data_IF_067843993265
#
_entry.id   IF_067843993265
#
_cell.length_a   1.000
_cell.length_b   1.000
_cell.length_c   1.000
_cell.angle_alpha   90.00
_cell.angle_beta   90.00
_cell.angle_gamma   90.00
#
_symmetry.space_group_name_H-M   'P 1'
#
loop_
_entity.id
_entity.type
_entity.pdbx_description
1 polymer ?
#
# COMPACT_ATOMS: atom_id res chain seq x y z
N UNK A 1 4.41 19.67 -0.73
CA UNK A 1 5.32 19.29 -1.43
C UNK A 1 6.13 20.47 -1.84
N UNK A 2 7.05 20.41 -2.67
CA UNK A 2 8.41 21.45 -3.12
C UNK A 2 8.49 21.47 -4.40
N UNK A 3 8.70 22.54 -5.53
CA UNK A 3 8.97 22.54 -6.69
C UNK A 3 10.21 22.53 -6.95
N UNK A 4 10.94 21.44 -7.15
CA UNK A 4 12.75 21.68 -7.38
C UNK A 4 12.75 21.84 -8.88
N UNK A 5 12.14 22.54 -9.68
CA UNK A 5 12.07 22.93 -11.21
C UNK A 5 11.86 22.12 -12.32
N UNK A 6 12.04 21.94 -13.26
CA UNK A 6 12.30 21.12 -14.47
C UNK A 6 11.16 20.08 -14.24
N UNK A 7 10.02 20.49 -13.77
CA UNK A 7 8.97 19.68 -13.70
C UNK A 7 8.89 18.22 -12.56
N UNK A 8 10.26 18.60 -11.64
CA UNK A 8 10.39 17.55 -10.66
C UNK A 8 9.98 18.48 -9.24
N UNK A 9 9.18 17.79 -8.56
CA UNK A 9 8.63 17.89 -7.28
C UNK A 9 9.14 16.92 -5.98
N UNK A 10 9.30 17.54 -5.25
CA UNK A 10 9.53 16.71 -3.97
C UNK A 10 8.17 16.65 -2.85
N UNK A 11 8.05 15.96 -2.47
CA UNK A 11 6.61 15.68 -1.55
C UNK A 11 6.50 14.90 -0.44
N UNK A 12 6.18 14.52 1.08
CA UNK A 12 6.05 14.26 2.06
C UNK A 12 4.22 14.25 2.49
N UNK A 13 4.00 13.02 2.95
CA UNK A 13 2.80 13.00 3.64
C UNK A 13 2.57 12.23 4.90
N UNK A 14 2.26 13.09 5.69
CA UNK A 14 2.08 12.56 7.20
C UNK A 14 0.97 12.76 7.48
N UNK A 15 0.44 11.51 7.93
CA UNK A 15 -0.95 10.89 8.26
C UNK A 15 -1.20 10.07 9.93
N UNK A 16 -1.98 10.79 10.52
CA UNK A 16 -1.87 10.59 11.78
C UNK A 16 -3.60 9.63 12.19
N UNK A 17 -3.74 8.48 13.09
CA UNK A 17 -5.28 8.04 12.97
C UNK A 17 -5.05 8.49 14.13
N UNK A 18 -6.32 8.35 15.23
CA UNK A 18 -6.83 9.09 16.56
C UNK A 18 -8.33 8.38 16.47
N UNK A 19 -8.57 7.88 17.55
CA UNK A 19 -9.54 7.65 18.42
C UNK A 19 -10.61 9.06 18.74
N UNK A 20 -11.97 8.80 17.84
CA UNK A 20 -12.68 9.84 18.28
C UNK A 20 -13.36 10.04 19.41
N UNK A 21 -13.15 9.19 20.09
CA UNK A 21 -13.96 8.96 21.05
C UNK A 21 -13.23 9.94 22.66
N UNK A 22 -12.04 10.08 22.48
CA UNK A 22 -10.80 10.54 23.38
C UNK A 22 -9.77 11.36 22.32
N UNK A 23 -9.76 11.47 21.68
CA UNK A 23 -8.44 11.86 21.12
C UNK A 23 -7.18 11.09 20.94
N UNK A 24 -7.27 10.16 21.63
CA UNK A 24 -5.88 9.11 21.50
C UNK A 24 -5.18 8.72 20.78
N UNK A 25 -4.16 8.74 19.77
CA UNK A 25 -3.40 7.91 19.19
C UNK A 25 -3.77 6.71 18.75
N UNK A 26 -4.68 6.39 17.78
CA UNK A 26 -4.97 4.89 17.08
C UNK A 26 -3.91 4.00 17.73
N UNK A 27 -2.68 4.29 17.57
CA UNK A 27 -1.91 3.16 18.00
C UNK A 27 -0.87 4.14 18.52
N UNK A 28 -0.82 3.42 19.91
CA UNK A 28 0.27 4.00 20.99
C UNK A 28 1.81 3.97 21.17
N UNK A 29 1.80 5.40 21.42
CA UNK A 29 3.27 5.81 20.84
C UNK A 29 3.75 6.25 19.50
N UNK A 30 2.90 6.28 18.33
CA UNK A 30 3.06 6.45 17.00
C UNK A 30 2.11 7.25 16.28
N UNK A 31 2.81 8.64 15.99
CA UNK A 31 1.76 9.47 15.61
C UNK A 31 1.53 9.96 14.26
N UNK A 32 2.14 9.28 13.37
CA UNK A 32 2.15 9.17 11.85
C UNK A 32 1.57 7.68 11.97
N UNK A 33 0.95 7.05 12.25
CA UNK A 33 0.68 5.73 12.32
C UNK A 33 0.20 4.85 10.65
N UNK A 34 -0.71 5.97 10.23
CA UNK A 34 -1.12 5.56 9.03
C UNK A 34 -0.35 5.97 7.70
N UNK A 35 0.03 6.81 7.64
CA UNK A 35 1.10 7.05 6.55
C UNK A 35 2.49 8.24 7.06
N UNK A 36 3.21 7.78 6.44
CA UNK A 36 4.84 8.98 7.19
C UNK A 36 6.10 8.48 5.61
N UNK A 37 5.72 9.28 4.69
CA UNK A 37 6.34 9.07 3.32
C UNK A 37 6.44 10.28 2.88
N UNK A 38 8.38 10.50 2.29
CA UNK A 38 8.73 11.33 1.53
C UNK A 38 9.27 10.62 -0.07
N UNK A 39 8.66 11.45 -0.72
CA UNK A 39 8.98 10.78 -2.31
C UNK A 39 9.29 11.89 -3.19
N UNK A 40 9.52 11.78 -4.41
CA UNK A 40 9.37 12.70 -5.79
C UNK A 40 9.16 12.38 -6.79
N UNK A 41 8.65 13.15 -7.52
CA UNK A 41 7.44 12.93 -8.22
C UNK A 41 7.39 14.01 -9.87
N UNK A 42 7.16 13.47 -10.85
CA UNK A 42 7.29 14.39 -12.35
C UNK A 42 6.21 13.88 -12.89
N UNK A 43 6.51 13.92 -14.35
CA UNK A 43 5.23 14.06 -14.91
C UNK A 43 5.01 12.19 -15.73
N UNK A 44 6.17 11.56 -15.42
CA UNK A 44 5.70 10.24 -15.30
C UNK A 44 5.17 9.21 -14.14
N UNK A 45 5.32 9.86 -13.08
CA UNK A 45 5.20 9.12 -11.75
C UNK A 45 5.89 9.99 -10.51
N UNK A 46 5.85 8.85 -9.68
CA UNK A 46 6.48 9.10 -8.13
C UNK A 46 7.29 7.94 -8.37
N UNK A 47 8.15 8.08 -6.98
CA UNK A 47 9.38 6.92 -6.12
C UNK A 47 9.06 7.84 -4.67
N UNK A 48 8.53 6.67 -3.82
CA UNK A 48 8.18 7.21 -2.13
C UNK A 48 8.90 6.45 -1.36
N UNK A 49 9.20 6.39 -0.15
CA UNK A 49 9.55 5.53 0.70
C UNK A 49 9.07 6.30 2.06
N UNK A 50 8.97 5.06 2.93
CA UNK A 50 8.23 5.14 4.33
C UNK A 50 7.41 4.32 4.36
N UNK A 51 6.48 4.22 5.77
CA UNK A 51 5.33 3.90 5.75
C UNK A 51 4.22 4.43 5.05
N UNK A 52 3.39 3.79 3.96
CA UNK A 52 2.69 3.96 2.96
C UNK A 52 2.01 2.87 2.54
N UNK A 53 0.51 2.90 2.03
CA UNK A 53 -0.27 1.62 1.43
C UNK A 53 0.60 0.74 0.17
N UNK A 54 0.34 -0.13 0.27
CA UNK A 54 0.62 -1.14 -0.82
C UNK A 54 -0.50 -1.01 -1.97
N UNK A 55 0.25 -1.72 -2.89
CA UNK A 55 -0.43 -1.57 -4.47
C UNK A 55 -1.77 -2.50 -4.17
N UNK A 56 -1.55 -3.30 -3.56
CA UNK A 56 -2.34 -4.44 -3.67
C UNK A 56 -3.93 -3.59 -2.97
N UNK A 57 -3.58 -2.86 -2.06
CA UNK A 57 -4.73 -2.29 -1.08
C UNK A 57 -5.21 -0.59 -1.84
N UNK A 58 -3.98 -0.12 -2.80
CA UNK A 58 -4.97 0.86 -3.48
C UNK A 58 -5.68 0.86 -4.31
N UNK A 59 -5.30 -0.48 -4.97
CA UNK A 59 -6.16 -1.36 -5.97
C UNK A 59 -7.92 -1.62 -5.25
N UNK A 60 -7.72 -2.38 -4.61
CA UNK A 60 -8.68 -3.05 -3.66
C UNK A 60 -9.43 -1.53 -3.46
N UNK A 61 -8.74 -0.38 -2.57
CA UNK A 61 -10.24 0.25 -2.29
C UNK A 61 -10.79 0.94 -3.33
N UNK A 62 -9.83 1.46 -5.09
CA UNK A 62 -10.39 2.00 -5.93
C UNK A 62 -11.65 1.35 -6.52
N UNK A 63 -11.56 -0.40 -6.35
CA UNK A 63 -12.79 -1.13 -6.77
C UNK A 63 -13.59 -1.90 -6.04
N UNK A 64 -13.62 -1.02 -4.50
CA UNK A 64 -14.60 -1.48 -3.80
C UNK A 64 -15.92 -1.10 -4.03
N UNK A 65 -16.96 -1.58 -4.17
CA UNK A 65 -18.17 -1.70 -4.47
C UNK A 65 -18.63 -0.53 -3.11
N UNK A 66 -18.24 -0.99 -1.91
CA UNK A 66 -18.53 -0.63 -1.10
C UNK A 66 -18.41 0.57 -0.41
N UNK A 67 -16.75 1.09 -1.20
CA UNK A 67 -16.61 2.38 -1.01
C UNK A 67 -15.94 2.40 0.15
N UNK A 68 -15.45 1.39 1.33
CA UNK A 68 -14.61 1.04 2.43
C UNK A 68 -15.72 0.86 3.66
N UNK A 69 -17.02 1.08 3.16
CA UNK A 69 -18.24 0.32 4.19
C UNK A 69 -18.30 -0.69 4.81
N UNK A 70 -18.00 -0.23 5.99
CA UNK A 70 -16.95 -1.24 7.10
C UNK A 70 -18.31 -3.02 6.75
N UNK A 71 -18.96 -3.25 6.85
CA UNK A 71 -19.56 -4.54 7.00
C UNK A 71 -19.43 -5.12 5.65
N UNK A 72 -19.64 -4.85 4.35
CA UNK A 72 -19.97 -5.96 3.56
C UNK A 72 -18.79 -5.47 2.32
N UNK A 73 -17.20 -4.98 2.95
CA UNK A 73 -16.55 -4.21 2.09
C UNK A 73 -15.46 -5.55 2.01
N UNK A 74 -14.54 -6.33 1.27
CA UNK A 74 -13.93 -6.93 1.25
C UNK A 74 -12.73 -6.76 1.16
N UNK A 75 -12.22 -5.24 1.81
CA UNK A 75 -11.01 -4.95 2.46
C UNK A 75 -11.06 -5.15 4.19
N UNK A 76 -10.17 -5.83 4.86
CA UNK A 76 -9.89 -6.10 6.04
C UNK A 76 -10.11 -4.74 6.72
N UNK A 77 -11.24 -4.72 7.50
CA UNK A 77 -12.31 -3.96 8.12
C UNK A 77 -11.65 -3.47 9.59
N UNK A 78 -10.50 -3.73 9.94
CA UNK A 78 -10.01 -3.33 11.05
C UNK A 78 -8.53 -4.04 11.18
N UNK A 79 -7.55 -3.24 11.90
CA UNK A 79 -6.19 -3.30 11.91
C UNK A 79 -5.46 -4.53 12.32
N UNK A 80 -6.49 -6.05 12.04
CA UNK A 80 -6.26 -7.30 11.94
C UNK A 80 -5.68 -7.48 10.14
N UNK A 81 -5.09 -7.25 9.95
CA UNK A 81 -4.52 -6.98 8.58
C UNK A 81 -4.46 -8.82 7.66
N UNK A 82 -4.27 -9.44 8.79
CA UNK A 82 -4.13 -11.10 8.76
C UNK A 82 -5.50 -11.86 7.69
N UNK A 83 -6.71 -11.14 7.70
CA UNK A 83 -7.75 -11.68 7.56
C UNK A 83 -7.62 -12.18 6.13
N UNK A 84 -7.13 -11.27 5.59
CA UNK A 84 -6.85 -12.05 3.81
C UNK A 84 -5.56 -12.13 3.62
N UNK A 85 -4.09 -12.05 4.48
CA UNK A 85 -3.28 -12.49 4.38
C UNK A 85 -1.88 -11.43 3.70
N UNK A 86 -2.37 -10.66 3.15
CA UNK A 86 -2.19 -9.06 2.72
C UNK A 86 -2.08 -7.70 3.71
N UNK A 87 -1.42 -6.65 3.90
CA UNK A 87 -0.96 -5.90 4.80
C UNK A 87 -1.56 -4.59 3.87
N UNK A 88 -2.32 -3.54 4.40
CA UNK A 88 -3.13 -2.08 3.69
C UNK A 88 -1.83 -1.40 3.62
N UNK A 89 -1.06 -1.73 4.58
CA UNK A 89 0.27 -0.90 4.62
C UNK A 89 1.37 -1.10 4.95
N UNK A 90 2.81 -1.06 3.94
CA UNK A 90 3.86 -1.91 4.87
C UNK A 90 4.96 -0.32 5.06
N UNK A 91 5.59 -0.23 6.67
CA UNK A 91 6.79 0.18 6.95
C UNK A 91 7.82 -0.49 6.07
N UNK A 92 9.33 0.70 6.05
CA UNK A 92 10.45 0.18 5.39
C UNK A 92 10.27 -0.26 3.82
N UNK A 93 9.85 0.92 3.60
CA UNK A 93 8.90 0.45 2.04
C UNK A 93 9.67 1.53 0.93
N UNK A 94 9.78 1.11 0.09
CA UNK A 94 9.98 2.17 -1.78
C UNK A 94 8.54 1.73 -2.11
N UNK A 95 7.81 2.46 -3.04
CA UNK A 95 6.91 2.46 -3.93
C UNK A 95 6.88 3.88 -5.29
N UNK A 96 7.15 2.67 -6.25
CA UNK A 96 7.04 3.66 -7.39
C UNK A 96 5.28 3.66 -8.04
N UNK A 97 5.26 4.34 -8.79
CA UNK A 97 4.06 4.50 -9.12
C UNK A 97 3.90 5.54 -10.98
N UNK A 98 3.83 4.86 -11.77
CA UNK A 98 4.25 5.23 -13.36
C UNK A 98 3.03 5.41 -13.91
N UNK A 99 2.52 6.70 -14.82
CA UNK A 99 1.60 6.71 -15.44
C UNK A 99 1.69 6.92 -17.04
N UNK A 100 0.89 5.99 -17.89
CA UNK A 100 1.46 6.03 -19.00
C UNK A 100 0.44 6.04 -19.90
N UNK A 101 -0.52 7.19 -20.35
CA UNK A 101 -1.83 7.26 -20.87
C UNK A 101 -2.63 6.66 -19.74
N UNK A 102 -3.95 6.01 -20.24
CA UNK A 102 -4.80 5.33 -19.15
C UNK A 102 -4.18 4.34 -18.59
N UNK A 103 -3.32 3.30 -18.56
CA UNK A 103 -2.23 3.29 -17.54
C UNK A 103 -1.39 3.58 -16.50
N UNK A 104 -1.78 2.75 -15.32
CA UNK A 104 -1.05 3.32 -14.28
C UNK A 104 -0.54 1.97 -13.83
N UNK A 105 0.65 1.91 -13.77
CA UNK A 105 2.04 0.85 -12.64
C UNK A 105 2.58 1.14 -11.53
N UNK A 106 2.00 0.36 -10.92
CA UNK A 106 2.66 0.49 -9.17
C UNK A 106 3.09 -0.53 -8.64
N UNK A 107 4.68 -0.58 -8.58
CA UNK A 107 5.46 -1.61 -7.91
C UNK A 107 5.70 -1.22 -6.11
N UNK A 108 6.01 -2.09 -5.44
CA UNK A 108 6.55 -1.87 -3.99
C UNK A 108 7.18 -2.87 -3.45
N UNK A 109 8.11 -2.44 -2.65
CA UNK A 109 8.97 -3.55 -2.09
C UNK A 109 8.68 -3.05 -0.53
N UNK A 110 8.80 -3.94 0.80
CA UNK A 110 8.96 -3.75 1.89
C UNK A 110 10.43 -4.64 2.45
N UNK A 111 11.65 -3.81 3.25
CA UNK A 111 12.75 -4.39 3.56
C UNK A 111 12.62 -5.12 5.07
N UNK A 112 11.57 -5.67 5.52
CA UNK A 112 10.84 -5.95 6.64
C UNK A 112 11.15 -5.59 8.11
N UNK A 113 12.56 -5.00 7.84
CA UNK A 113 13.00 -4.11 9.65
C UNK A 113 13.42 -5.30 10.37
N UNK A 114 14.41 -6.50 9.93
CA UNK A 114 15.07 -7.35 10.68
C UNK A 114 16.50 -6.82 9.74
N UNK A 115 17.34 -6.70 11.51
CA UNK A 115 18.84 -6.22 11.28
C UNK A 115 19.51 -7.33 10.52
N UNK A 116 18.98 -8.58 11.18
CA UNK A 116 20.21 -9.85 10.96
C UNK A 116 19.60 -10.56 9.53
N UNK A 117 18.40 -10.31 8.81
CA UNK A 117 17.40 -11.15 7.66
C UNK A 117 16.84 -9.87 7.19
N UNK A 118 17.39 -9.79 5.72
CA UNK A 118 16.47 -8.90 4.48
C UNK A 118 15.36 -9.77 4.44
N UNK A 119 14.93 -11.02 4.46
CA UNK A 119 13.78 -11.62 4.31
C UNK A 119 12.78 -11.84 4.95
N UNK A 120 13.14 -11.24 6.38
CA UNK A 120 12.59 -11.48 7.50
C UNK A 120 11.43 -10.43 7.27
N UNK A 121 9.89 -10.73 6.83
CA UNK A 121 9.00 -9.79 6.75
C UNK A 121 8.95 -9.05 5.79
N UNK A 122 10.13 -9.68 4.53
CA UNK A 122 9.82 -8.77 3.49
C UNK A 122 8.50 -8.74 2.65
N UNK A 123 7.75 -7.69 1.96
CA UNK A 123 7.04 -7.73 1.12
C UNK A 123 7.07 -7.22 -0.09
N UNK A 124 6.73 -8.21 -1.01
CA UNK A 124 6.52 -7.03 -2.48
C UNK A 124 5.26 -6.85 -3.21
N UNK A 125 4.96 -6.18 -3.43
CA UNK A 125 3.73 -6.53 -4.60
C UNK A 125 3.92 -5.17 -5.45
N UNK A 126 2.56 -5.73 -6.82
CA UNK A 126 2.52 -4.43 -7.81
C UNK A 126 1.25 -4.66 -8.24
N UNK A 127 0.85 -3.76 -9.10
CA UNK A 127 -0.62 -3.29 -9.79
C UNK A 127 -0.45 -2.49 -11.24
N UNK A 128 -1.39 -3.33 -12.16
CA UNK A 128 -1.20 -3.36 -13.06
C UNK A 128 -3.46 -2.20 -13.19
N UNK A 129 -3.33 -0.84 -13.45
CA UNK A 129 -4.81 -0.43 -13.47
C UNK A 129 -4.63 0.49 -15.20
N UNK A 130 -5.68 -0.59 -15.78
CA UNK A 130 -5.91 0.32 -17.40
C UNK A 130 -7.44 1.50 -16.45
N UNK A 131 -7.29 2.50 -17.32
CA UNK A 131 -8.71 3.29 -17.29
C UNK A 131 -8.90 3.72 -18.46
N UNK A 132 -10.23 3.46 -19.07
CA UNK A 132 -10.45 4.16 -20.43
C UNK A 132 -12.03 5.12 -20.09
N UNK A 133 -12.14 5.76 -18.97
CA UNK A 133 -13.03 6.48 -18.98
C UNK A 133 -14.62 5.75 -18.30
N UNK A 134 -15.09 5.37 -19.42
CA UNK A 134 -15.98 4.70 -19.16
C UNK A 134 -16.10 2.75 -18.49
N UNK A 135 -14.75 2.77 -18.78
CA UNK A 135 -14.64 1.55 -18.45
C UNK A 135 -12.85 0.93 -17.68
N UNK A 136 -13.03 0.61 -16.51
CA UNK A 136 -11.86 0.40 -16.14
C UNK A 136 -11.38 -1.02 -15.50
N UNK A 137 -10.07 -1.31 -15.48
CA UNK A 137 -9.76 -2.64 -15.08
C UNK A 137 -8.51 -2.36 -14.46
N UNK A 138 -8.30 -3.50 -13.47
CA UNK A 138 -7.06 -3.63 -12.80
C UNK A 138 -6.37 -5.22 -12.16
N UNK A 139 -5.37 -5.38 -12.20
CA UNK A 139 -4.85 -6.95 -11.61
C UNK A 139 -3.54 -6.56 -10.48
N UNK A 140 -4.02 -6.96 -9.42
CA UNK A 140 -2.62 -6.65 -8.30
C UNK A 140 -2.62 -8.07 -7.83
N UNK A 141 -1.01 -7.77 -7.18
CA UNK A 141 -0.11 -9.02 -6.54
C UNK A 141 0.28 -8.72 -5.41
N UNK A 142 0.39 -9.52 -4.08
CA UNK A 142 1.44 -9.09 -3.21
C UNK A 142 2.21 -10.53 -2.62
N UNK A 143 3.32 -10.21 -2.24
CA UNK A 143 3.97 -11.44 -1.70
C UNK A 143 4.68 -10.83 -0.31
N UNK A 144 4.44 -11.25 0.61
CA UNK A 144 4.65 -11.03 1.46
C UNK A 144 5.82 -12.70 2.46
N UNK A 145 7.19 -12.39 2.76
CA UNK A 145 7.84 -13.20 4.09
C UNK A 145 6.82 -13.02 5.39
N UNK A 146 6.49 -13.86 6.73
CA UNK A 146 5.81 -13.77 7.58
C UNK A 146 7.43 -14.42 8.06
N UNK A 147 6.91 -14.69 9.53
CA UNK A 147 7.91 -15.15 10.50
C UNK A 147 8.02 -16.52 10.25
N UNK A 148 9.46 -17.13 10.91
CA UNK A 148 9.58 -18.13 10.93
C UNK A 148 9.05 -19.16 11.97
N UNK A 149 7.70 -20.24 11.54
CA UNK A 149 6.98 -21.04 12.15
C UNK A 149 8.05 -21.89 13.32
N UNK A 150 7.43 -22.54 14.49
CA UNK A 150 8.77 -23.70 15.25
C UNK A 150 8.55 -24.52 13.87
N UNK A 151 8.99 -25.03 12.99
CA UNK A 151 9.50 -25.58 12.50
C UNK A 151 10.22 -25.26 11.51
N UNK A 152 10.91 -24.35 11.89
CA UNK A 152 12.10 -23.47 11.20
C UNK A 152 11.74 -23.12 9.33
N UNK A 153 10.58 -23.11 9.27
CA UNK A 153 9.84 -22.32 7.79
C UNK A 153 9.11 -21.01 7.65
N UNK A 154 9.38 -20.53 6.51
CA UNK A 154 8.84 -19.33 6.24
C UNK A 154 7.13 -19.49 6.44
N UNK A 155 6.34 -18.84 6.84
CA UNK A 155 5.41 -18.39 6.78
C UNK A 155 5.34 -17.81 5.62
N UNK A 156 4.39 -18.09 4.25
CA UNK A 156 4.19 -16.94 3.23
C UNK A 156 3.17 -16.92 2.77
N UNK A 157 2.72 -15.52 2.55
CA UNK A 157 1.19 -15.04 1.78
C UNK A 157 1.85 -14.96 0.40
N UNK A 158 1.08 -15.03 -0.71
CA UNK A 158 0.62 -14.67 -1.88
C UNK A 158 -0.87 -14.37 -2.08
N UNK A 159 -1.07 -13.33 -2.29
CA UNK A 159 -2.36 -12.80 -2.88
C UNK A 159 -2.70 -12.08 -4.51
N UNK A 160 -3.86 -11.90 -5.03
CA UNK A 160 -3.74 -11.59 -6.55
C UNK A 160 -5.16 -11.23 -6.03
N UNK A 161 -5.32 -10.13 -7.26
CA UNK A 161 -6.79 -9.51 -7.62
C UNK A 161 -6.73 -9.06 -8.86
N UNK A 162 -7.79 -9.57 -9.56
CA UNK A 162 -8.89 -8.76 -10.66
C UNK A 162 -9.43 -7.88 -10.19
N UNK A 163 -10.04 -7.05 -10.89
CA UNK A 163 -10.66 -6.09 -10.54
C UNK A 163 -11.21 -5.63 -11.88
N UNK A 164 -12.67 -4.93 -12.24
CA UNK A 164 -12.84 -4.33 -12.87
C UNK A 164 -14.47 -3.31 -12.90
N UNK A 165 -14.48 -2.25 -13.32
CA UNK A 165 -15.51 -1.38 -13.10
C UNK A 165 -15.86 -0.78 -14.73
N UNK A 166 -17.57 -0.89 -14.71
CA UNK A 166 -18.07 -0.17 -15.82
C UNK A 166 -18.83 1.05 -15.12
N UNK A 167 -18.69 2.21 -15.65
CA UNK A 167 -19.34 3.54 -15.03
C UNK A 167 -20.89 3.86 -15.93
#
# INVERSE_FOLDING_TARGET
>A
TEDLGGGNKAFFILEAGFNGNDGTNATAGVLFNRTAAIGLANAYGSLSAGLQYTAMYDTMVKYDPMVLGQQYTWLPTTGSADSFSFKARLNNSVKYVGHYGGLTATADYSFGGDADSFQSSAAYGGALDYDAGSFSAALAYDYRNGAINSSGLWTKSRNWSASARQD
#
